data_IF_079510027373
#
_entry.id   IF_079510027373
#
_cell.length_a   1.000
_cell.length_b   1.000
_cell.length_c   1.000
_cell.angle_alpha   90.00
_cell.angle_beta   90.00
_cell.angle_gamma   90.00
#
_symmetry.space_group_name_H-M   'P 1'
#
loop_
_entity.id
_entity.type
_entity.pdbx_description
1 polymer ?
#
# COMPACT_ATOMS: atom_id res chain seq x y z
N UNK A 1 -25.09 5.26 -5.97
CA UNK A 1 -24.71 5.75 -7.19
C UNK A 1 -23.16 5.58 -6.22
N UNK A 2 -23.05 6.86 -5.98
CA UNK A 2 -21.02 7.44 -5.63
C UNK A 2 -20.26 6.30 -5.19
N UNK A 3 -20.97 4.99 -4.09
CA UNK A 3 -20.00 3.86 -3.92
C UNK A 3 -20.56 3.37 -4.89
N UNK A 4 -21.39 2.70 -5.89
CA UNK A 4 -20.94 1.91 -7.08
C UNK A 4 -20.19 2.45 -8.53
N UNK A 5 -19.74 3.55 -8.19
CA UNK A 5 -18.91 4.36 -9.03
C UNK A 5 -17.77 3.82 -8.39
N UNK A 6 -16.95 3.97 -7.25
CA UNK A 6 -15.77 3.35 -6.46
C UNK A 6 -15.38 1.81 -6.76
N UNK A 7 -16.67 1.46 -6.40
CA UNK A 7 -16.91 -0.19 -6.75
C UNK A 7 -16.24 -0.54 -8.20
N UNK A 8 -16.84 0.09 -9.03
CA UNK A 8 -16.81 -0.64 -10.37
C UNK A 8 -15.40 -0.05 -10.41
N UNK A 9 -14.98 1.09 -10.35
CA UNK A 9 -13.74 1.84 -10.51
C UNK A 9 -12.77 0.95 -9.85
N UNK A 10 -12.76 0.61 -8.53
CA UNK A 10 -11.65 -0.36 -7.94
C UNK A 10 -11.61 -1.41 -8.76
N UNK A 11 -12.58 -2.29 -9.11
CA UNK A 11 -12.30 -3.45 -9.77
C UNK A 11 -11.56 -2.73 -11.37
N UNK A 12 -12.16 -2.11 -11.99
CA UNK A 12 -11.31 -1.79 -13.18
C UNK A 12 -9.67 -1.16 -12.50
N UNK A 13 -9.50 -0.76 -12.17
CA UNK A 13 -8.16 -0.28 -11.41
C UNK A 13 -6.95 -1.00 -11.00
N UNK A 14 -7.57 -2.07 -10.08
CA UNK A 14 -7.28 -3.13 -9.83
C UNK A 14 -6.71 -4.54 -10.93
N UNK A 15 -7.90 -4.60 -11.81
CA UNK A 15 -7.47 -5.41 -13.03
C UNK A 15 -6.54 -5.25 -14.30
N UNK A 16 -6.52 -3.72 -15.01
CA UNK A 16 -5.80 -2.81 -15.51
C UNK A 16 -5.30 -1.40 -15.58
N UNK A 17 -5.15 -1.26 -14.25
CA UNK A 17 -4.30 -0.15 -13.67
C UNK A 17 -4.97 1.27 -14.32
N UNK A 18 -4.63 2.30 -13.75
CA UNK A 18 -5.24 3.52 -13.71
C UNK A 18 -4.85 4.16 -15.38
N UNK A 19 -3.77 3.81 -16.16
CA UNK A 19 -4.14 4.02 -17.75
C UNK A 19 -5.02 3.35 -18.56
N UNK A 20 -5.59 2.41 -18.61
CA UNK A 20 -6.07 1.54 -19.14
C UNK A 20 -8.25 1.85 -18.88
N UNK A 21 -7.78 2.47 -18.03
CA UNK A 21 -9.14 2.62 -16.95
C UNK A 21 -9.75 3.98 -17.32
N UNK A 22 -10.90 4.03 -18.13
CA UNK A 22 -12.01 5.35 -18.40
C UNK A 22 -13.63 5.34 -17.38
N UNK A 23 -13.75 6.83 -17.69
CA UNK A 23 -15.09 6.99 -17.05
C UNK A 23 -16.29 6.34 -17.62
N UNK A 24 -15.67 5.97 -19.04
CA UNK A 24 -16.40 5.76 -19.98
C UNK A 24 -16.74 4.28 -19.85
N UNK A 25 -15.92 3.55 -19.58
CA UNK A 25 -16.27 2.20 -18.89
C UNK A 25 -16.93 1.55 -18.01
N UNK A 26 -16.44 2.69 -16.34
CA UNK A 26 -17.11 2.76 -15.53
C UNK A 26 -18.89 3.09 -15.56
N UNK A 27 -19.25 3.87 -16.47
CA UNK A 27 -20.43 4.32 -16.68
C UNK A 27 -21.01 3.25 -17.37
N UNK A 28 -20.48 2.43 -18.52
CA UNK A 28 -20.93 1.34 -19.48
C UNK A 28 -21.31 0.27 -18.58
N UNK A 29 -20.41 -0.33 -17.86
CA UNK A 29 -20.97 -1.25 -16.54
C UNK A 29 -21.93 -0.90 -15.72
N UNK A 30 -22.33 0.10 -15.27
CA UNK A 30 -23.20 0.69 -14.07
C UNK A 30 -24.68 1.40 -15.37
N UNK A 31 -24.94 0.97 -16.70
CA UNK A 31 -25.40 1.47 -17.26
C UNK A 31 -26.40 2.88 -17.10
N UNK A 32 -25.10 3.69 -16.99
CA UNK A 32 -25.04 5.57 -16.47
C UNK A 32 -24.62 6.16 -17.49
N UNK A 33 -25.20 7.31 -18.00
CA UNK A 33 -24.28 8.38 -18.79
C UNK A 33 -23.10 8.54 -17.84
N UNK A 34 -22.16 9.01 -19.33
CA UNK A 34 -20.87 9.72 -18.11
C UNK A 34 -21.15 11.31 -17.35
N UNK A 35 -21.67 12.01 -18.15
CA UNK A 35 -22.11 13.06 -17.26
C UNK A 35 -22.27 12.82 -15.84
N UNK A 36 -23.10 11.30 -15.34
CA UNK A 36 -23.82 11.28 -14.40
C UNK A 36 -22.44 10.59 -13.20
N UNK A 37 -21.57 10.08 -13.78
CA UNK A 37 -20.18 10.26 -12.98
C UNK A 37 -19.35 11.94 -12.53
N UNK A 38 -19.84 12.23 -13.46
CA UNK A 38 -19.14 13.83 -13.39
C UNK A 38 -19.74 14.85 -12.32
N UNK A 39 -21.39 14.44 -12.08
CA UNK A 39 -21.97 14.69 -10.92
C UNK A 39 -21.36 14.54 -9.33
N UNK A 40 -20.57 13.35 -9.46
CA UNK A 40 -19.91 12.81 -8.35
C UNK A 40 -18.73 13.50 -8.07
N UNK A 41 -17.98 12.85 -9.18
CA UNK A 41 -16.66 13.12 -9.18
C UNK A 41 -16.15 13.99 -10.13
N UNK A 42 -14.95 15.30 -10.25
CA UNK A 42 -14.63 16.17 -10.86
C UNK A 42 -13.90 15.76 -12.25
N UNK A 43 -13.07 14.54 -11.80
CA UNK A 43 -12.13 13.76 -13.20
C UNK A 43 -12.10 12.16 -12.77
N UNK A 44 -11.14 11.76 -13.62
CA UNK A 44 -10.67 10.11 -13.28
C UNK A 44 -10.01 10.34 -11.66
N UNK A 45 -8.78 11.11 -11.87
CA UNK A 45 -8.00 11.02 -10.40
C UNK A 45 -8.60 11.39 -9.22
N UNK A 46 -9.90 12.02 -8.98
CA UNK A 46 -10.56 12.23 -8.36
C UNK A 46 -11.18 10.54 -7.56
N UNK A 47 -11.54 10.08 -8.95
CA UNK A 47 -11.88 8.52 -9.22
C UNK A 47 -11.16 7.60 -8.21
N UNK A 48 -10.08 7.73 -8.74
CA UNK A 48 -8.95 6.79 -8.36
C UNK A 48 -8.17 7.30 -7.26
N UNK A 49 -8.22 8.34 -6.70
CA UNK A 49 -7.57 9.14 -5.44
C UNK A 49 -8.33 8.37 -4.12
N UNK A 50 -9.70 8.55 -4.25
CA UNK A 50 -11.23 7.96 -2.93
C UNK A 50 -10.53 6.58 -3.29
N UNK A 51 -10.58 5.44 -4.80
CA UNK A 51 -10.48 4.33 -4.50
C UNK A 51 -9.01 3.94 -3.74
N UNK A 52 -8.06 4.51 -4.38
CA UNK A 52 -6.85 4.30 -3.34
C UNK A 52 -6.79 4.70 -1.70
N UNK A 53 -7.35 5.89 -1.71
CA UNK A 53 -7.89 5.78 0.08
C UNK A 53 -8.73 4.87 0.71
N UNK A 54 -9.81 4.88 -0.21
CA UNK A 54 -10.32 3.21 0.65
C UNK A 54 -9.64 2.24 0.88
N UNK A 55 -8.82 2.06 0.20
CA UNK A 55 -7.67 0.72 0.20
C UNK A 55 -6.84 0.67 1.26
N UNK A 56 -6.17 1.92 0.81
CA UNK A 56 -4.75 1.86 2.28
C UNK A 56 -5.81 2.19 3.64
N UNK A 57 -6.78 3.22 3.77
CA UNK A 57 -7.44 2.91 5.07
C UNK A 57 -7.75 1.72 5.41
N UNK A 58 -7.88 0.62 4.77
CA UNK A 58 -7.93 -0.68 5.41
C UNK A 58 -6.53 -1.55 5.72
N UNK A 59 -6.00 -0.85 4.57
CA UNK A 59 -4.36 -1.70 5.40
C UNK A 59 -3.80 -0.90 6.39
N UNK A 60 -3.94 0.68 6.47
CA UNK A 60 -3.42 1.97 7.89
C UNK A 60 -3.93 0.70 8.79
N UNK A 61 -5.58 0.39 8.80
CA UNK A 61 -6.42 -0.08 10.16
C UNK A 61 -5.53 -1.40 10.17
N UNK A 62 -5.35 -2.51 9.52
CA UNK A 62 -4.74 -3.50 10.20
C UNK A 62 -3.42 -3.61 10.54
N UNK A 63 -2.31 -3.18 9.50
CA UNK A 63 -1.21 -2.89 10.46
C UNK A 63 -1.29 -2.19 11.76
N UNK A 64 -2.19 -1.37 12.00
CA UNK A 64 -2.07 -0.41 13.23
C UNK A 64 -2.54 -1.70 13.88
N UNK A 65 -3.81 -2.49 13.88
CA UNK A 65 -4.00 -3.64 14.73
C UNK A 65 -2.84 -4.51 15.18
N UNK A 66 -1.77 -4.96 13.86
CA UNK A 66 -0.93 -5.77 13.69
C UNK A 66 0.25 -5.43 14.92
N UNK A 67 0.44 -4.10 14.44
CA UNK A 67 1.63 -3.61 15.70
C UNK A 67 1.52 -3.27 17.03
N UNK A 68 0.36 -3.39 17.35
CA UNK A 68 -0.19 -3.14 18.30
C UNK A 68 -0.14 -4.65 19.33
N UNK A 69 -0.28 -5.83 18.66
CA UNK A 69 0.05 -7.03 19.54
C UNK A 69 0.58 -7.44 20.61
N UNK A 70 0.66 -8.02 21.52
CA UNK A 70 1.91 -8.30 22.58
C UNK A 70 2.72 -9.47 22.14
N UNK A 71 3.46 -9.19 21.18
CA UNK A 71 4.02 -9.92 20.69
C UNK A 71 5.82 -9.24 20.74
N UNK A 72 7.00 -10.18 19.82
CA UNK A 72 8.45 -9.37 19.69
C UNK A 72 7.86 -8.54 19.23
N UNK A 73 9.14 -7.82 18.75
CA UNK A 73 8.95 -6.80 17.68
C UNK A 73 9.53 -7.55 16.18
N UNK A 74 10.32 -8.53 16.59
CA UNK A 74 10.53 -9.27 15.02
C UNK A 74 9.70 -9.89 14.50
N UNK A 75 8.51 -10.37 15.47
CA UNK A 75 7.12 -10.91 15.18
C UNK A 75 6.13 -10.10 14.63
N UNK A 76 5.78 -9.11 14.96
CA UNK A 76 5.23 -7.82 14.66
C UNK A 76 5.62 -7.42 13.25
N UNK A 77 6.56 -6.81 12.93
CA UNK A 77 7.49 -7.09 11.57
C UNK A 77 7.10 -8.02 10.45
N UNK A 78 7.15 -9.30 11.06
CA UNK A 78 7.14 -9.94 10.22
C UNK A 78 5.78 -10.34 9.90
N UNK A 79 4.78 -10.29 11.21
CA UNK A 79 3.06 -10.49 10.63
C UNK A 79 2.71 -9.50 9.90
N UNK A 80 3.34 -7.68 9.89
CA UNK A 80 2.82 -6.92 9.23
C UNK A 80 3.33 -7.22 7.65
N UNK A 81 4.84 -7.34 7.43
CA UNK A 81 4.92 -8.08 5.93
C UNK A 81 4.52 -8.92 5.42
N UNK A 82 4.02 -10.04 6.20
CA UNK A 82 3.34 -11.19 5.69
C UNK A 82 1.96 -10.76 5.20
N UNK A 83 1.22 -10.05 5.65
CA UNK A 83 -0.13 -9.08 5.61
C UNK A 83 0.15 -8.16 4.03
N UNK A 84 1.18 -7.70 4.55
CA UNK A 84 1.36 -6.99 3.11
C UNK A 84 1.70 -8.10 1.87
N UNK A 85 2.68 -9.29 2.42
CA UNK A 85 2.48 -10.12 1.03
C UNK A 85 1.25 -10.74 0.57
N UNK A 86 0.00 -11.12 2.15
CA UNK A 86 -0.88 -11.91 1.33
C UNK A 86 -2.20 -10.74 0.75
N UNK A 87 -2.29 -9.93 1.42
CA UNK A 87 -3.80 -9.63 1.59
C UNK A 87 -3.86 -8.12 1.05
N UNK A 88 -2.67 -7.78 0.08
CA UNK A 88 -1.90 -6.49 -0.57
C UNK A 88 -3.28 -5.85 -1.92
N UNK A 89 -4.13 -5.53 -1.82
CA UNK A 89 -5.41 -4.81 -2.89
C UNK A 89 -4.90 -4.82 -4.62
N UNK A 90 -3.66 -4.01 -4.17
CA UNK A 90 -3.12 -3.77 -5.51
C UNK A 90 -1.38 -3.68 -5.43
N UNK A 91 -0.55 -3.80 -6.80
CA UNK A 91 0.90 -3.84 -6.88
C UNK A 91 1.66 -2.56 -6.41
N UNK A 92 2.12 -2.32 -5.09
CA UNK A 92 2.37 -1.48 -4.42
C UNK A 92 3.72 -0.97 -5.84
N UNK A 93 4.23 -1.58 -6.21
CA UNK A 93 5.18 -1.44 -7.84
C UNK A 93 3.97 -0.29 -8.69
N UNK A 94 2.56 -0.64 -8.87
CA UNK A 94 2.29 -0.62 -9.75
C UNK A 94 2.14 1.15 -9.45
N UNK A 95 1.19 1.40 -8.08
CA UNK A 95 0.98 2.42 -7.68
C UNK A 95 2.22 3.13 -7.52
N UNK A 96 3.33 3.11 -6.95
CA UNK A 96 4.63 3.94 -7.14
C UNK A 96 4.69 4.57 -8.37
N UNK A 97 4.82 3.36 -9.29
CA UNK A 97 4.98 3.97 -11.12
C UNK A 97 3.76 5.27 -11.19
N UNK A 98 2.49 4.95 -10.65
CA UNK A 98 1.41 5.48 -11.03
C UNK A 98 1.85 7.04 -10.51
N UNK A 99 2.27 7.09 -8.76
CA UNK A 99 2.55 8.04 -8.64
C UNK A 99 3.75 8.82 -9.26
N UNK A 100 4.32 8.33 -9.56
CA UNK A 100 5.43 8.61 -10.41
C UNK A 100 5.83 9.58 -11.84
N UNK A 101 5.26 9.20 -12.55
CA UNK A 101 5.25 8.93 -14.21
C UNK A 101 3.55 9.10 -14.89
N UNK A 102 2.50 8.63 -13.98
CA UNK A 102 0.83 9.24 -14.74
C UNK A 102 0.39 10.21 -13.71
N UNK A 103 0.13 10.20 -12.84
CA UNK A 103 -0.45 11.24 -11.97
C UNK A 103 -0.26 12.72 -12.68
N UNK A 104 -0.54 13.56 -11.73
CA UNK A 104 -0.60 15.31 -11.96
C UNK A 104 0.19 15.21 -10.26
N UNK A 105 1.31 16.41 -10.18
CA UNK A 105 2.01 16.25 -9.03
C UNK A 105 1.23 16.63 -7.67
N UNK A 106 -0.01 17.12 -7.99
CA UNK A 106 -0.80 17.25 -6.63
C UNK A 106 -1.84 15.78 -6.29
N UNK A 107 -1.76 15.03 -7.16
CA UNK A 107 -2.42 13.84 -6.78
C UNK A 107 -1.74 12.86 -6.37
N UNK A 108 -0.19 12.46 -7.15
CA UNK A 108 0.47 11.79 -6.77
C UNK A 108 1.00 12.39 -4.77
N UNK A 109 1.13 13.67 -4.80
CA UNK A 109 1.94 13.97 -3.29
C UNK A 109 0.32 13.48 -2.59
N UNK A 110 -0.56 13.77 -2.67
CA UNK A 110 -1.62 12.90 -1.92
C UNK A 110 -1.66 11.79 -1.48
N UNK A 111 -1.74 10.91 -2.52
CA UNK A 111 -1.48 9.54 -2.45
C UNK A 111 0.08 9.17 -1.67
N UNK A 112 0.83 9.96 -2.05
CA UNK A 112 2.59 9.13 -1.39
C UNK A 112 2.26 9.54 0.30
N UNK A 113 1.41 10.97 0.37
CA UNK A 113 1.24 10.90 2.55
C UNK A 113 0.05 10.44 2.79
N UNK A 114 -0.86 9.60 1.80
CA UNK A 114 -1.32 8.66 2.29
C UNK A 114 -0.84 7.28 1.94
N UNK A 115 0.09 6.49 1.67
CA UNK A 115 0.83 5.84 1.83
C UNK A 115 1.47 6.18 2.30
N UNK A 116 2.65 7.17 3.18
CA UNK A 116 3.40 7.43 4.54
C UNK A 116 2.49 6.81 5.55
N UNK A 117 1.06 7.66 5.63
CA UNK A 117 0.29 7.62 6.95
C UNK A 117 -0.07 5.96 6.85
N UNK A 118 -0.29 5.26 6.25
CA UNK A 118 -1.20 4.49 5.86
C UNK A 118 -0.24 2.60 6.29
N UNK A 119 0.74 2.97 5.40
CA UNK A 119 1.62 1.88 5.42
C UNK A 119 3.06 2.03 6.36
N UNK A 120 3.96 2.95 5.82
CA UNK A 120 5.41 3.46 6.38
C UNK A 120 4.79 3.44 7.98
N UNK A 121 3.83 4.34 8.31
CA UNK A 121 3.92 4.98 10.28
C UNK A 121 3.54 3.92 11.06
N UNK A 122 3.09 2.61 10.74
CA UNK A 122 2.66 2.02 11.72
C UNK A 122 3.98 0.80 11.76
N UNK A 123 4.68 0.93 10.67
CA UNK A 123 5.89 0.13 11.10
C UNK A 123 6.75 1.32 12.16
N UNK A 124 7.53 2.63 11.29
CA UNK A 124 8.04 3.23 12.07
C UNK A 124 7.41 3.57 13.49
N UNK A 125 6.45 3.15 13.94
CA UNK A 125 5.73 3.21 15.46
C UNK A 125 6.10 1.98 16.38
N UNK A 126 6.48 0.78 15.40
CA UNK A 126 7.00 -0.21 16.20
C UNK A 126 8.62 -0.36 16.22
N UNK A 127 9.41 0.43 15.27
CA UNK A 127 10.57 0.66 15.42
C UNK A 127 11.27 1.65 16.27
N UNK A 128 10.19 2.71 17.09
CA UNK A 128 10.68 4.04 17.16
C UNK A 128 10.34 3.39 18.78
N UNK A 129 9.68 2.14 19.28
CA UNK A 129 9.33 1.85 20.38
C UNK A 129 10.63 0.54 20.64
N UNK A 130 11.27 0.18 19.85
CA UNK A 130 12.42 -0.95 20.01
C UNK A 130 14.02 -0.20 20.76
N UNK A 131 13.69 -0.99 21.58
CA UNK A 131 15.30 -0.42 22.36
C UNK A 131 16.47 -1.07 22.05
N UNK A 132 16.26 -1.98 21.15
CA UNK A 132 17.56 -3.07 20.76
C UNK A 132 18.07 -2.89 19.08
N UNK A 133 17.19 -1.68 18.96
CA UNK A 133 18.34 -1.08 17.32
C UNK A 133 19.58 -0.60 17.90
N UNK A 134 20.16 -0.78 17.57
CA UNK A 134 21.83 -0.11 17.01
C UNK A 134 21.50 1.43 16.76
N UNK A 135 22.51 2.02 17.98
CA UNK A 135 22.35 3.52 18.00
C UNK A 135 23.03 3.96 16.50
N UNK A 136 23.40 3.50 16.08
CA UNK A 136 23.84 4.29 13.91
C UNK A 136 22.69 3.54 13.07
N UNK A 137 21.92 3.09 13.61
CA UNK A 137 20.47 2.88 12.59
C UNK A 137 19.60 3.96 13.21
N UNK A 138 19.14 4.74 11.99
CA UNK A 138 18.12 5.95 11.97
C UNK A 138 16.63 4.94 11.30
N UNK A 139 15.47 4.54 12.57
CA UNK A 139 14.27 3.88 12.28
C UNK A 139 13.65 4.32 10.55
N UNK A 140 13.64 5.88 10.48
CA UNK A 140 12.85 5.93 8.91
C UNK A 140 13.69 5.59 8.03
N UNK A 141 15.14 5.54 8.31
CA UNK A 141 15.84 4.81 6.87
C UNK A 141 15.83 3.48 6.92
N UNK A 142 15.48 2.88 8.41
CA UNK A 142 15.55 1.31 8.11
C UNK A 142 14.48 0.88 7.57
N UNK A 143 13.23 1.46 7.78
CA UNK A 143 12.03 1.11 7.85
C UNK A 143 11.53 1.72 6.12
N UNK A 144 12.55 2.67 5.08
CA UNK A 144 12.13 2.74 4.30
C UNK A 144 12.85 1.67 3.62
N UNK A 145 14.34 0.92 3.86
CA UNK A 145 15.36 0.27 3.25
C UNK A 145 14.21 -1.48 3.72
N UNK A 146 13.42 -1.74 4.60
CA UNK A 146 12.61 -2.88 5.05
C UNK A 146 11.54 -2.63 3.60
N UNK A 147 10.84 -1.39 3.41
CA UNK A 147 9.88 -1.52 2.18
C UNK A 147 10.56 -1.76 1.17
N UNK A 148 11.52 -1.72 0.26
CA UNK A 148 12.34 -1.88 -0.46
C UNK A 148 12.73 -3.42 -0.36
N UNK A 149 13.10 -3.65 0.54
CA UNK A 149 13.33 -5.52 0.67
C UNK A 149 11.79 -6.35 0.80
N UNK A 150 10.68 -5.92 1.33
CA UNK A 150 9.32 -6.58 1.10
C UNK A 150 8.88 -6.23 0.17
N UNK A 151 9.15 -5.10 -1.05
CA UNK A 151 8.65 -5.38 -2.53
C UNK A 151 9.17 -6.06 -3.40
N UNK A 152 10.37 -6.07 -3.08
CA UNK A 152 11.24 -7.55 -4.03
C UNK A 152 10.67 -8.68 -4.19
N UNK A 153 10.00 -9.05 -2.77
CA UNK A 153 9.05 -10.33 -2.43
C UNK A 153 7.74 -10.19 -3.02
N UNK A 154 7.18 -9.47 -3.05
CA UNK A 154 5.72 -9.08 -3.30
C UNK A 154 4.99 -9.95 -4.82
N UNK A 155 6.14 -10.27 -5.45
CA UNK A 155 6.29 -10.69 -6.83
C UNK A 155 6.81 -11.93 -7.37
N UNK A 156 7.06 -12.82 -5.96
CA UNK A 156 7.95 -13.77 -6.02
C UNK A 156 7.00 -14.75 -6.50
N UNK A 157 7.20 -16.10 -6.77
CA UNK A 157 6.62 -16.90 -6.91
C UNK A 157 5.78 -17.78 -5.71
N UNK A 158 4.90 -17.88 -5.70
CA UNK A 158 4.11 -18.36 -4.53
C UNK A 158 4.38 -19.29 -3.69
N UNK A 159 5.19 -20.49 -4.32
CA UNK A 159 5.89 -21.60 -3.68
C UNK A 159 6.86 -21.52 -2.75
N UNK A 160 7.83 -20.55 -2.74
CA UNK A 160 8.55 -20.00 -1.38
C UNK A 160 8.71 -18.46 -1.26
N UNK A 161 7.65 -17.89 -1.71
CA UNK A 161 7.34 -16.23 -1.06
C UNK A 161 7.51 -15.78 0.33
N UNK A 162 7.00 -16.97 1.16
CA UNK A 162 6.51 -15.88 2.44
C UNK A 162 8.16 -16.90 3.10
N UNK A 163 8.42 -17.70 3.01
CA UNK A 163 9.97 -18.64 3.32
C UNK A 163 11.15 -17.27 2.99
N UNK A 164 11.30 -16.62 1.75
CA UNK A 164 12.21 -16.25 1.46
C UNK A 164 12.12 -15.06 1.68
N UNK A 165 10.72 -14.43 2.36
CA UNK A 165 10.62 -13.09 2.81
C UNK A 165 11.07 -13.22 4.24
N UNK A 166 10.51 -14.21 4.76
CA UNK A 166 11.00 -14.25 6.30
C UNK A 166 12.68 -14.54 6.46
N UNK A 167 13.40 -15.19 5.39
CA UNK A 167 15.10 -15.30 5.54
C UNK A 167 15.55 -13.85 5.47
N UNK A 168 14.76 -13.31 4.35
CA UNK A 168 15.31 -11.67 3.96
C UNK A 168 15.03 -10.81 5.14
N UNK A 169 13.96 -10.56 5.88
CA UNK A 169 13.71 -9.85 7.05
C UNK A 169 14.51 -10.68 8.63
N UNK A 170 14.71 -11.62 8.20
CA UNK A 170 15.81 -11.92 9.29
C UNK A 170 16.90 -11.53 9.08
N UNK A 171 17.82 -11.52 8.05
CA UNK A 171 19.16 -10.80 7.47
C UNK A 171 19.22 -9.29 7.98
N UNK A 172 17.75 -8.70 7.32
CA UNK A 172 17.71 -7.29 7.91
C UNK A 172 17.91 -6.83 9.64
N UNK A 173 17.05 -7.57 10.33
CA UNK A 173 17.43 -8.09 11.93
C UNK A 173 18.71 -7.83 12.17
N UNK A 174 19.82 -8.58 11.25
CA UNK A 174 21.09 -8.62 12.36
C UNK A 174 22.38 -7.87 12.07
N UNK A 175 21.60 -6.45 10.62
CA UNK A 175 21.96 -5.33 10.57
C UNK A 175 21.06 -4.50 11.67
N UNK A 176 19.96 -4.15 11.91
CA UNK A 176 19.20 -3.22 12.57
C UNK A 176 19.50 -3.67 13.98
N UNK A 177 19.48 -4.97 14.64
CA UNK A 177 19.51 -5.19 16.27
C UNK A 177 20.97 -5.02 16.57
N UNK A 178 20.81 -5.11 17.72
CA UNK A 178 22.57 -4.82 18.82
C UNK A 178 22.91 -6.60 19.11
#
# INVERSE_FOLDING_TARGET
MYEEILDVAEELFMKQGYNDTSTRQIAKILEITQPNIYYHFKNKEEIYFQVMQRLANEVGKNLSELSAQDISFEEKILAMAFYLQQRHPFSLFMMMHDIQHTLIPETAQKLFVLWQSSYKHPFLKVFNNESQIRETVDPNFAVSQLFILISAYLDSPMNVRQENLEKAIQLFFHGVLK
#
